data_IF_879843068408
#
_entry.id   IF_879843068408
#
_cell.length_a   1.000
_cell.length_b   1.000
_cell.length_c   1.000
_cell.angle_alpha   90.00
_cell.angle_beta   90.00
_cell.angle_gamma   90.00
#
_symmetry.space_group_name_H-M   'P 1'
#
loop_
_entity.id
_entity.type
_entity.pdbx_description
1 polymer ?
#
# COMPACT_ATOMS: atom_id res chain seq x y z
N UNK A 1 24.78 -16.24 31.50
CA UNK A 1 23.45 -16.99 30.91
C UNK A 1 23.88 -18.35 30.41
N UNK A 2 24.13 -19.36 30.45
CA UNK A 2 24.61 -20.39 29.84
C UNK A 2 23.56 -20.44 28.52
N UNK A 3 24.17 -20.74 27.25
CA UNK A 3 23.85 -20.81 26.09
C UNK A 3 22.62 -21.27 25.64
N UNK A 4 21.83 -22.57 26.89
CA UNK A 4 20.68 -23.39 26.63
C UNK A 4 19.13 -22.42 27.18
N UNK A 5 19.03 -21.08 28.16
CA UNK A 5 17.85 -20.66 28.14
C UNK A 5 17.62 -19.65 27.36
N UNK A 6 18.46 -19.50 26.14
CA UNK A 6 18.40 -18.46 25.14
C UNK A 6 17.70 -19.30 23.84
N UNK A 7 17.23 -20.79 24.59
CA UNK A 7 16.37 -20.96 22.85
C UNK A 7 14.91 -21.54 23.56
N UNK A 8 15.08 -21.56 24.69
CA UNK A 8 13.26 -21.89 24.68
C UNK A 8 11.86 -21.07 24.35
N UNK A 9 12.31 -19.74 23.91
CA UNK A 9 11.98 -18.72 23.72
C UNK A 9 12.10 -17.91 22.32
N UNK A 10 12.95 -18.82 21.63
CA UNK A 10 12.84 -18.80 20.13
C UNK A 10 12.46 -18.86 19.20
N UNK A 11 11.21 -19.72 19.85
CA UNK A 11 10.07 -19.97 18.64
C UNK A 11 9.41 -18.66 17.99
N UNK A 12 9.17 -17.71 16.68
CA UNK A 12 9.08 -16.69 16.64
C UNK A 12 10.17 -15.82 16.47
N UNK A 13 11.25 -15.31 17.43
CA UNK A 13 12.24 -14.75 16.98
C UNK A 13 12.73 -14.93 15.20
N UNK A 14 13.31 -13.46 15.18
CA UNK A 14 14.26 -13.40 13.73
C UNK A 14 15.59 -13.74 14.05
N UNK A 15 16.09 -14.46 12.64
CA UNK A 15 17.20 -15.02 12.73
C UNK A 15 17.97 -15.13 11.49
N UNK A 16 19.44 -14.39 11.28
CA UNK A 16 20.24 -14.59 9.97
C UNK A 16 21.09 -15.45 10.44
N UNK A 17 21.34 -16.30 9.19
CA UNK A 17 22.61 -17.25 9.08
C UNK A 17 23.04 -17.16 7.37
N UNK A 18 24.65 -17.30 7.51
CA UNK A 18 25.38 -17.24 6.14
C UNK A 18 24.62 -15.65 5.42
N UNK A 19 24.29 -14.71 6.18
CA UNK A 19 23.95 -13.68 5.23
C UNK A 19 22.03 -13.61 4.78
N UNK A 20 21.76 -14.37 5.00
CA UNK A 20 20.43 -15.09 4.82
C UNK A 20 19.49 -14.62 6.02
N UNK A 21 18.11 -14.10 5.73
CA UNK A 21 17.22 -13.76 6.76
C UNK A 21 15.85 -15.00 7.31
N UNK A 22 15.60 -15.29 7.97
CA UNK A 22 14.27 -16.33 8.57
C UNK A 22 13.59 -15.82 9.92
N UNK A 23 12.62 -16.62 10.14
CA UNK A 23 12.21 -17.11 11.53
C UNK A 23 11.99 -18.05 12.20
N UNK A 24 12.31 -18.39 13.46
CA UNK A 24 12.37 -19.64 13.44
C UNK A 24 10.94 -20.21 14.13
N UNK A 25 10.36 -21.16 13.81
CA UNK A 25 9.56 -21.67 14.12
C UNK A 25 9.26 -23.37 15.10
N UNK A 26 10.60 -23.32 14.94
CA UNK A 26 10.85 -24.98 16.09
C UNK A 26 11.61 -24.94 16.63
N UNK A 27 11.75 -24.94 17.49
CA UNK A 27 12.64 -25.68 18.46
C UNK A 27 13.09 -26.93 19.39
N UNK A 28 14.01 -27.72 18.55
CA UNK A 28 13.76 -29.29 19.49
C UNK A 28 14.90 -30.14 18.77
N UNK A 29 14.80 -31.18 19.24
CA UNK A 29 15.25 -32.53 18.89
C UNK A 29 14.89 -33.02 17.14
N UNK A 30 15.34 -33.23 16.17
CA UNK A 30 15.16 -33.68 14.80
C UNK A 30 15.68 -34.93 14.37
N UNK A 31 14.66 -36.29 14.88
CA UNK A 31 15.31 -37.18 14.64
C UNK A 31 15.49 -38.07 13.38
N UNK A 32 16.31 -38.65 12.88
CA UNK A 32 17.27 -39.66 13.73
C UNK A 32 18.38 -38.51 13.66
N UNK A 33 18.89 -37.20 13.63
CA UNK A 33 20.06 -36.55 13.75
C UNK A 33 20.04 -35.85 14.98
N UNK A 34 20.87 -36.44 15.65
CA UNK A 34 21.33 -35.46 16.97
C UNK A 34 21.23 -34.50 17.72
N UNK A 35 21.24 -34.03 18.81
CA UNK A 35 20.87 -32.70 19.30
C UNK A 35 20.19 -31.58 19.05
N UNK A 36 19.97 -30.23 19.63
CA UNK A 36 19.13 -29.23 19.48
C UNK A 36 19.25 -28.44 17.74
N UNK A 37 17.82 -28.45 16.98
CA UNK A 37 17.20 -27.49 16.31
C UNK A 37 16.69 -26.34 15.77
N UNK A 38 17.36 -25.58 15.27
CA UNK A 38 16.29 -24.27 14.77
C UNK A 38 15.51 -24.54 13.60
N UNK A 39 14.10 -24.95 13.78
CA UNK A 39 13.73 -24.86 12.42
C UNK A 39 13.29 -23.73 11.61
N UNK A 40 13.76 -23.21 10.71
CA UNK A 40 13.78 -21.77 10.20
C UNK A 40 13.08 -21.84 8.95
N UNK A 41 12.05 -20.92 9.01
CA UNK A 41 11.56 -20.26 7.93
C UNK A 41 12.38 -19.52 7.18
N UNK A 42 12.78 -19.23 5.76
CA UNK A 42 13.67 -18.17 5.62
C UNK A 42 12.25 -17.16 5.16
N UNK A 43 13.35 -15.82 4.64
CA UNK A 43 12.17 -15.14 3.97
C UNK A 43 12.36 -14.99 2.60
N UNK A 44 13.59 -15.45 1.69
CA UNK A 44 13.85 -16.06 0.57
C UNK A 44 13.12 -17.14 0.19
N UNK A 45 11.87 -18.08 0.16
CA UNK A 45 11.83 -19.14 -0.44
C UNK A 45 12.65 -20.04 -1.06
N UNK A 46 13.99 -19.60 -1.71
CA UNK A 46 14.83 -20.25 -2.53
C UNK A 46 15.92 -20.59 -1.53
N UNK A 47 16.47 -19.95 -0.48
CA UNK A 47 17.26 -20.59 0.44
C UNK A 47 17.12 -21.79 1.10
N UNK A 48 15.36 -22.03 1.30
CA UNK A 48 15.06 -23.13 2.16
C UNK A 48 15.51 -24.61 1.01
N UNK A 49 14.63 -25.58 1.90
CA UNK A 49 15.40 -26.96 1.63
C UNK A 49 13.47 -27.51 1.61
N UNK A 50 12.93 -27.41 2.48
CA UNK A 50 11.79 -28.48 2.63
C UNK A 50 10.71 -27.34 3.23
N UNK A 51 9.70 -27.83 3.41
CA UNK A 51 8.33 -27.52 3.94
C UNK A 51 8.07 -27.44 5.20
N UNK A 52 8.90 -27.65 5.58
CA UNK A 52 8.73 -27.95 7.58
C UNK A 52 8.98 -29.12 8.19
N UNK A 53 8.91 -30.46 7.26
CA UNK A 53 9.19 -31.97 7.49
C UNK A 53 10.58 -32.30 7.40
N UNK A 54 10.82 -33.11 8.49
CA UNK A 54 11.71 -34.13 7.98
C UNK A 54 11.68 -35.63 7.76
N UNK A 55 12.09 -36.48 7.09
CA UNK A 55 12.05 -38.27 7.43
C UNK A 55 10.03 -37.80 7.50
N UNK A 56 9.31 -37.67 6.83
CA UNK A 56 7.72 -37.56 7.08
C UNK A 56 7.44 -37.12 8.20
N UNK A 57 7.85 -37.07 9.07
CA UNK A 57 7.53 -35.68 10.42
C UNK A 57 7.09 -34.88 10.18
N UNK A 58 6.15 -33.89 10.58
CA UNK A 58 6.24 -32.37 10.14
C UNK A 58 6.58 -31.52 11.26
N UNK A 59 7.58 -30.94 11.97
CA UNK A 59 8.22 -30.04 12.88
C UNK A 59 7.22 -28.60 12.66
N UNK A 60 7.18 -27.59 12.02
CA UNK A 60 6.35 -26.68 11.70
C UNK A 60 5.91 -26.24 10.05
N UNK A 61 5.37 -25.70 9.67
CA UNK A 61 4.84 -25.60 8.15
C UNK A 61 4.94 -24.02 7.85
N UNK A 62 5.81 -24.34 6.76
CA UNK A 62 6.17 -22.70 5.66
C UNK A 62 5.04 -22.58 5.01
N UNK A 63 5.66 -20.59 4.19
CA UNK A 63 4.29 -20.47 3.38
C UNK A 63 4.89 -21.06 2.21
N UNK A 64 6.40 -21.30 1.78
CA UNK A 64 6.48 -22.12 0.75
C UNK A 64 6.87 -23.25 0.87
N UNK A 65 6.68 -24.24 0.05
CA UNK A 65 7.15 -25.75 -0.09
C UNK A 65 8.97 -25.71 0.51
N UNK A 66 9.57 -25.53 -0.12
CA UNK A 66 10.91 -25.29 -0.21
C UNK A 66 11.59 -24.29 0.46
N UNK A 67 10.57 -23.17 1.40
CA UNK A 67 11.19 -22.26 2.90
C UNK A 67 11.54 -22.54 3.63
N UNK A 68 11.81 -23.48 4.18
CA UNK A 68 12.25 -24.20 6.13
C UNK A 68 13.87 -25.03 5.44
N UNK A 69 14.67 -24.70 6.27
CA UNK A 69 15.34 -25.13 6.84
C UNK A 69 15.89 -25.65 8.52
N UNK A 70 16.44 -26.73 9.25
CA UNK A 70 16.64 -27.29 10.05
C UNK A 70 18.64 -26.64 10.24
N UNK A 71 18.55 -25.55 11.13
CA UNK A 71 19.99 -24.72 11.56
C UNK A 71 20.63 -25.60 12.51
N UNK A 72 21.78 -25.37 12.51
CA UNK A 72 21.91 -25.48 14.19
C UNK A 72 22.44 -24.27 15.02
N UNK A 73 21.65 -24.16 16.41
CA UNK A 73 22.00 -22.88 17.02
C UNK A 73 23.31 -21.92 16.91
N UNK A 74 24.47 -22.96 16.80
CA UNK A 74 25.74 -21.97 16.84
C UNK A 74 25.87 -21.50 15.17
N UNK A 75 25.26 -21.70 14.42
CA UNK A 75 25.07 -20.91 13.18
C UNK A 75 24.26 -19.30 13.19
N UNK A 76 23.57 -19.48 14.09
CA UNK A 76 22.43 -18.58 13.82
C UNK A 76 22.55 -17.87 14.96
N UNK A 77 22.34 -16.63 13.87
CA UNK A 77 22.78 -15.12 15.12
C UNK A 77 20.87 -14.52 15.23
N UNK A 78 20.81 -14.30 16.34
CA UNK A 78 19.43 -13.47 16.98
C UNK A 78 19.38 -11.82 16.79
N UNK A 79 20.74 -11.61 16.12
CA UNK A 79 20.64 -10.20 15.84
C UNK A 79 21.08 -9.29 17.47
N UNK A 80 20.63 -8.06 17.70
CA UNK A 80 20.97 -7.54 18.82
C UNK A 80 19.51 -7.08 19.49
N UNK A 81 19.33 -6.45 20.35
CA UNK A 81 18.03 -5.45 21.18
C UNK A 81 18.28 -4.13 20.77
N UNK A 82 17.26 -3.65 20.83
CA UNK A 82 17.37 -1.88 20.50
C UNK A 82 18.65 -1.18 21.36
N UNK A 83 18.69 -1.37 22.33
CA UNK A 83 20.00 -0.49 23.23
C UNK A 83 20.87 -0.90 23.36
N UNK A 84 21.53 -2.72 22.76
CA UNK A 84 22.59 -3.12 22.21
C UNK A 84 23.20 -2.27 20.60
N UNK A 85 22.04 -2.55 20.28
CA UNK A 85 22.55 -1.60 18.99
C UNK A 85 22.53 -0.09 18.94
N UNK A 86 21.38 0.64 19.77
CA UNK A 86 22.04 2.06 20.52
C UNK A 86 23.30 2.03 20.83
N UNK A 87 24.04 1.00 22.36
CA UNK A 87 25.33 0.96 22.75
C UNK A 87 26.40 0.97 21.40
N UNK A 88 26.33 -0.25 20.46
CA UNK A 88 27.28 -0.27 19.51
C UNK A 88 27.19 0.86 18.47
N UNK A 89 26.32 1.43 18.11
CA UNK A 89 26.48 2.66 17.17
C UNK A 89 26.82 3.62 17.44
N UNK A 90 26.51 4.15 18.48
CA UNK A 90 27.13 5.30 19.22
C UNK A 90 28.25 5.13 20.03
N UNK A 91 28.83 3.95 20.37
CA UNK A 91 30.15 3.96 21.54
C UNK A 91 31.57 3.12 21.82
N UNK A 92 31.38 2.97 19.77
CA UNK A 92 32.99 2.53 19.37
C UNK A 92 33.74 3.42 18.99
N UNK A 93 34.66 3.97 18.74
CA UNK A 93 35.94 3.22 20.02
C UNK A 93 35.96 4.25 21.63
N UNK A 94 35.40 3.31 22.70
CA UNK A 94 36.07 4.35 23.86
C UNK A 94 36.30 3.38 24.88
N UNK A 95 36.71 2.21 24.96
CA UNK A 95 37.42 1.27 25.36
C UNK A 95 38.71 1.25 25.47
N UNK A 96 39.47 2.30 24.93
CA UNK A 96 41.03 2.83 24.95
C UNK A 96 40.81 4.26 26.05
N UNK A 97 40.06 4.85 25.72
CA UNK A 97 40.07 6.58 25.94
C UNK A 97 38.94 6.47 27.43
N UNK A 98 38.13 5.41 27.78
CA UNK A 98 37.55 5.79 28.99
C UNK A 98 37.88 6.00 29.94
N UNK A 99 38.35 7.11 30.86
CA UNK A 99 39.28 7.49 32.12
C UNK A 99 40.10 8.56 31.83
N UNK A 100 40.33 8.66 30.47
CA UNK A 100 41.64 9.86 30.05
C UNK A 100 41.28 11.02 30.24
N UNK A 101 41.95 12.00 30.67
CA UNK A 101 41.79 13.61 31.26
C UNK A 101 42.96 14.22 29.32
N UNK A 102 41.79 14.41 28.47
CA UNK A 102 42.27 15.21 27.02
C UNK A 102 42.12 16.78 27.68
N UNK A 103 43.48 17.00 27.64
CA UNK A 103 43.28 18.57 26.93
C UNK A 103 43.32 19.14 25.96
N UNK A 104 42.23 19.84 25.55
CA UNK A 104 41.90 20.27 24.21
C UNK A 104 41.86 21.48 24.50
N UNK A 105 43.38 22.39 23.99
CA UNK A 105 43.50 23.34 24.40
C UNK A 105 43.08 24.40 26.12
N UNK A 106 43.24 25.14 26.30
CA UNK A 106 42.73 25.22 27.66
C UNK A 106 41.17 24.30 28.40
N UNK A 107 41.03 23.63 27.64
CA UNK A 107 39.76 22.83 28.08
C UNK A 107 40.45 21.27 28.76
N UNK A 108 39.61 21.25 30.12
CA UNK A 108 40.06 19.45 30.49
C UNK A 108 38.62 18.65 29.46
N UNK A 109 38.77 17.67 29.20
CA UNK A 109 37.82 16.82 28.54
C UNK A 109 37.70 15.37 29.08
N UNK A 110 36.88 15.03 29.33
CA UNK A 110 36.40 13.68 30.52
C UNK A 110 35.50 12.76 28.84
N UNK A 111 36.52 11.65 28.81
CA UNK A 111 35.52 10.93 28.41
C UNK A 111 34.73 10.02 28.92
N UNK A 112 33.80 9.22 28.63
CA UNK A 112 32.35 8.91 29.29
C UNK A 112 32.00 7.92 28.72
N UNK A 113 31.37 6.64 29.66
CA UNK A 113 30.95 5.67 29.38
C UNK A 113 29.87 5.41 29.14
N UNK A 114 28.82 4.84 28.24
CA UNK A 114 27.68 4.90 27.65
C UNK A 114 26.74 4.69 28.79
N UNK A 115 27.12 4.33 29.78
CA UNK A 115 26.18 4.34 31.05
C UNK A 115 25.92 5.32 31.85
N UNK A 116 27.21 6.27 31.86
CA UNK A 116 27.11 7.35 32.14
C UNK A 116 26.60 8.25 31.23
N UNK A 117 26.41 8.26 29.40
CA UNK A 117 25.56 8.82 28.75
C UNK A 117 24.24 8.08 28.99
N UNK A 118 23.73 7.00 29.16
CA UNK A 118 21.82 6.97 29.80
C UNK A 118 22.21 7.55 31.09
N UNK A 119 23.00 8.08 32.09
CA UNK A 119 22.56 8.72 33.23
C UNK A 119 22.79 10.05 32.25
N UNK A 120 23.12 10.50 31.45
CA UNK A 120 22.94 11.97 30.51
C UNK A 120 22.19 11.98 30.13
N UNK A 121 21.44 10.80 29.31
CA UNK A 121 19.77 10.84 28.81
C UNK A 121 19.01 12.17 29.36
N UNK A 122 18.70 12.18 30.75
CA UNK A 122 17.94 13.85 31.06
C UNK A 122 18.64 14.99 30.78
N UNK A 123 19.89 15.08 30.04
CA UNK A 123 20.82 16.34 29.70
C UNK A 123 20.60 16.32 28.06
N UNK A 124 20.10 15.34 27.43
CA UNK A 124 19.64 15.11 25.90
C UNK A 124 18.28 15.98 25.50
N UNK A 125 18.02 16.62 26.02
CA UNK A 125 16.78 17.98 26.30
C UNK A 125 16.34 18.04 24.70
N UNK A 126 17.02 17.67 23.75
CA UNK A 126 17.25 18.35 22.53
C UNK A 126 17.44 17.44 21.30
N UNK A 127 17.80 15.91 21.66
CA UNK A 127 17.75 15.13 20.59
C UNK A 127 16.36 14.82 19.93
N UNK A 128 16.63 15.37 18.46
CA UNK A 128 15.36 15.04 17.77
C UNK A 128 15.52 13.83 16.97
N UNK A 129 16.12 13.60 16.78
CA UNK A 129 16.49 12.36 15.10
C UNK A 129 17.23 11.35 15.71
N UNK A 130 16.80 9.70 15.63
CA UNK A 130 17.88 8.99 15.95
C UNK A 130 17.63 8.15 14.67
N UNK A 131 18.70 7.85 14.00
CA UNK A 131 19.16 7.01 13.12
C UNK A 131 19.98 5.51 13.65
N UNK A 132 19.23 4.57 13.73
CA UNK A 132 19.51 3.28 13.63
C UNK A 132 19.23 2.55 12.42
N UNK A 133 19.87 2.86 11.24
CA UNK A 133 19.74 1.63 10.53
C UNK A 133 21.09 0.82 10.44
N UNK A 134 20.88 -0.09 9.84
CA UNK A 134 21.88 -0.85 9.68
C UNK A 134 22.60 -1.78 10.94
N UNK A 135 21.68 -2.07 12.16
CA UNK A 135 22.20 -2.31 13.16
C UNK A 135 21.88 -3.70 13.84
N UNK A 136 21.57 -4.80 13.12
CA UNK A 136 20.67 -5.90 13.17
C UNK A 136 19.67 -6.23 14.41
N UNK A 137 18.79 -5.06 14.30
CA UNK A 137 17.79 -4.98 15.83
C UNK A 137 16.93 -5.90 15.35
N UNK A 138 16.59 -6.68 16.13
CA UNK A 138 15.59 -7.70 15.97
C UNK A 138 14.00 -7.69 17.05
N UNK A 139 14.45 -7.21 18.11
CA UNK A 139 13.12 -7.10 18.87
C UNK A 139 12.78 -5.36 19.41
N UNK A 140 12.08 -4.55 19.53
CA UNK A 140 11.88 -2.94 20.01
C UNK A 140 11.69 -3.54 21.44
N UNK A 141 12.07 -3.40 22.12
CA UNK A 141 11.74 -3.76 24.17
C UNK A 141 11.26 -2.30 24.38
N UNK A 142 10.29 -1.94 25.00
CA UNK A 142 9.66 -1.15 25.82
C UNK A 142 11.05 -1.08 27.08
N UNK A 143 11.70 0.34 27.15
CA UNK A 143 12.37 0.58 27.97
C UNK A 143 11.72 0.93 29.81
N UNK A 144 11.74 -0.33 30.47
CA UNK A 144 10.78 -0.04 31.31
C UNK A 144 11.41 0.64 32.40
N UNK A 145 11.33 2.19 32.37
CA UNK A 145 11.46 3.30 33.31
C UNK A 145 10.08 4.07 34.32
N UNK A 146 10.21 3.22 35.34
CA UNK A 146 9.41 2.98 36.46
C UNK A 146 10.66 4.53 36.97
N UNK A 147 11.32 5.09 36.76
CA UNK A 147 11.99 6.20 37.89
C UNK A 147 12.18 7.51 36.85
N UNK A 148 12.02 7.61 35.24
CA UNK A 148 12.20 8.53 34.83
C UNK A 148 11.05 9.07 34.00
N UNK A 149 9.87 9.95 34.18
CA UNK A 149 9.29 11.07 33.55
C UNK A 149 10.30 11.90 32.58
N UNK A 150 10.43 11.67 31.77
CA UNK A 150 11.53 12.66 30.80
C UNK A 150 10.61 12.50 29.36
N UNK A 151 10.41 13.56 29.04
CA UNK A 151 10.00 13.95 28.15
C UNK A 151 10.71 13.49 26.80
N UNK A 152 10.61 12.38 26.25
CA UNK A 152 11.34 12.15 24.80
C UNK A 152 10.97 12.84 23.81
N UNK A 153 11.89 13.68 23.49
CA UNK A 153 11.17 14.66 22.06
C UNK A 153 11.60 13.86 20.97
N UNK A 154 12.04 13.11 20.70
CA UNK A 154 12.43 11.99 19.31
C UNK A 154 10.87 12.22 18.46
N UNK A 155 11.56 13.29 17.25
CA UNK A 155 10.36 13.43 15.92
C UNK A 155 10.57 12.29 14.78
N UNK A 156 12.36 12.09 14.86
CA UNK A 156 12.36 10.76 13.74
C UNK A 156 13.22 9.98 14.40
N UNK A 157 13.05 8.81 13.82
CA UNK A 157 13.21 7.27 14.60
C UNK A 157 13.42 6.60 12.92
N UNK A 158 14.66 6.45 12.61
CA UNK A 158 14.99 6.04 11.29
C UNK A 158 15.58 4.29 12.04
N UNK A 159 14.63 3.28 11.99
CA UNK A 159 14.46 1.74 11.91
C UNK A 159 15.23 0.68 10.67
N UNK A 160 15.71 1.35 9.95
CA UNK A 160 15.57 0.58 8.25
C UNK A 160 16.59 -0.08 7.88
N UNK A 161 16.27 -1.28 6.92
CA UNK A 161 17.59 -2.32 7.79
C UNK A 161 17.91 -2.90 8.44
N UNK A 162 16.64 -3.00 9.68
CA UNK A 162 16.51 -3.96 10.83
C UNK A 162 15.71 -4.88 10.82
N UNK A 163 15.75 -6.09 11.46
CA UNK A 163 14.82 -7.45 11.43
C UNK A 163 13.83 -7.42 12.37
N UNK A 164 12.53 -6.00 12.30
CA UNK A 164 12.48 -6.35 13.63
C UNK A 164 10.92 -7.18 13.14
N UNK A 165 10.94 -8.04 14.62
CA UNK A 165 9.86 -8.82 14.75
C UNK A 165 8.69 -7.55 15.05
N UNK A 166 7.45 -8.02 14.11
CA UNK A 166 6.29 -7.45 13.89
C UNK A 166 5.80 -6.67 15.06
N UNK A 167 5.42 -7.71 15.66
CA UNK A 167 4.80 -7.45 17.26
C UNK A 167 5.27 -6.93 17.89
N UNK A 168 6.63 -6.25 17.63
CA UNK A 168 7.46 -5.56 18.99
C UNK A 168 6.97 -4.22 18.53
N UNK A 169 6.48 -3.96 17.04
CA UNK A 169 6.56 -2.12 16.43
C UNK A 169 5.64 -1.48 17.36
N UNK A 170 4.63 -1.96 17.90
CA UNK A 170 3.83 -1.37 19.08
C UNK A 170 4.40 -0.78 20.11
N UNK A 171 5.58 -1.19 20.24
CA UNK A 171 6.20 -1.26 21.85
C UNK A 171 6.59 0.45 21.74
N UNK A 172 7.27 1.00 20.33
CA UNK A 172 7.02 2.08 20.26
C UNK A 172 6.53 2.89 19.95
N UNK A 173 5.00 2.80 20.22
CA UNK A 173 4.09 3.47 19.43
C UNK A 173 3.69 5.04 20.93
N UNK A 174 4.01 4.47 22.66
CA UNK A 174 3.99 5.43 23.27
C UNK A 174 5.08 6.47 23.34
N UNK A 175 6.08 6.85 21.84
CA UNK A 175 6.78 7.82 22.00
C UNK A 175 5.56 9.61 21.50
N UNK A 176 5.65 10.16 22.38
CA UNK A 176 4.39 11.16 21.71
C UNK A 176 4.92 12.08 21.06
N UNK A 177 6.42 12.05 20.65
CA UNK A 177 6.51 13.23 19.94
C UNK A 177 6.91 12.83 18.79
N UNK A 178 6.72 11.71 17.90
CA UNK A 178 7.43 11.06 17.42
C UNK A 178 6.25 11.59 15.52
N UNK A 179 7.53 12.39 14.75
CA UNK A 179 6.19 12.57 13.79
C UNK A 179 6.97 11.56 12.59
N UNK A 180 7.90 11.16 12.49
CA UNK A 180 8.26 10.58 11.41
C UNK A 180 9.13 9.21 11.99
N UNK A 181 8.69 8.23 10.80
CA UNK A 181 9.08 6.68 11.30
C UNK A 181 9.83 5.92 10.02
N UNK A 182 10.82 5.49 10.18
CA UNK A 182 11.16 4.78 9.16
C UNK A 182 11.45 3.29 9.36
N UNK A 183 10.52 2.61 8.70
CA UNK A 183 10.98 0.89 8.95
C UNK A 183 10.81 0.33 7.31
N UNK A 184 11.89 0.92 6.61
CA UNK A 184 11.92 0.41 5.53
C UNK A 184 12.75 -1.03 5.26
N UNK A 185 12.80 -1.86 4.39
CA UNK A 185 13.93 -3.37 4.63
C UNK A 185 13.69 -3.69 5.94
N UNK A 186 12.90 -3.78 6.63
CA UNK A 186 12.59 -4.56 7.90
C UNK A 186 12.03 -5.71 7.69
N UNK A 187 11.47 -5.79 6.73
CA UNK A 187 10.35 -7.46 6.39
C UNK A 187 9.01 -8.05 7.00
N UNK A 188 8.84 -6.14 7.69
CA UNK A 188 7.29 -6.69 7.42
C UNK A 188 6.11 -7.13 6.64
N UNK A 189 5.18 -7.72 7.47
CA UNK A 189 4.05 -8.47 6.34
C UNK A 189 2.96 -7.88 7.28
N UNK A 190 2.99 -7.60 8.79
CA UNK A 190 1.70 -7.07 9.38
C UNK A 190 2.10 -6.07 10.20
N UNK A 191 0.53 -4.54 10.11
CA UNK A 191 0.84 -3.89 11.07
C UNK A 191 -1.14 -3.97 11.49
N UNK A 192 -0.80 -4.04 13.11
CA UNK A 192 -2.45 -3.64 12.99
C UNK A 192 -2.13 -3.07 14.56
N UNK A 193 -3.50 -2.40 15.23
CA UNK A 193 -3.72 -1.51 15.96
C UNK A 193 -5.14 -2.16 16.50
N UNK A 194 -4.52 -2.61 17.37
CA UNK A 194 -5.39 -3.41 18.39
C UNK A 194 -6.48 -2.55 19.27
N UNK A 195 -6.00 -1.46 20.04
CA UNK A 195 -6.57 -0.30 20.28
C UNK A 195 -7.95 0.21 19.74
N UNK A 196 -8.20 -0.10 18.63
CA UNK A 196 -9.20 0.65 18.33
C UNK A 196 -9.80 -0.05 16.49
N UNK A 197 -10.89 -0.34 16.66
CA UNK A 197 -11.99 -1.29 15.58
C UNK A 197 -11.74 -0.29 14.13
N UNK A 198 -12.18 -1.32 12.97
CA UNK A 198 -12.17 -0.53 11.88
C UNK A 198 -12.82 0.95 11.77
N UNK A 199 -12.29 1.66 11.06
CA UNK A 199 -13.20 3.12 10.94
C UNK A 199 -12.89 3.87 12.41
N UNK A 200 -12.16 3.29 13.39
CA UNK A 200 -11.83 4.33 14.65
C UNK A 200 -10.61 4.79 14.26
N UNK A 201 -10.07 5.77 15.27
CA UNK A 201 -8.72 6.30 15.27
C UNK A 201 -7.92 5.54 16.59
N UNK A 202 -6.98 5.33 16.13
CA UNK A 202 -5.93 4.74 17.77
C UNK A 202 -5.26 5.59 18.42
N UNK A 203 -4.88 5.50 19.30
CA UNK A 203 -4.10 6.30 20.07
C UNK A 203 -2.91 6.24 20.08
N UNK A 204 -2.36 5.03 19.62
CA UNK A 204 -0.71 4.83 19.39
C UNK A 204 -0.17 5.71 18.09
N UNK A 205 1.10 6.19 18.56
CA UNK A 205 1.59 6.83 17.48
C UNK A 205 1.02 8.36 17.32
N UNK A 206 0.31 9.12 18.49
CA UNK A 206 -0.33 10.51 17.90
C UNK A 206 0.24 11.61 17.21
N UNK A 207 1.68 11.65 17.21
CA UNK A 207 1.84 12.46 16.24
C UNK A 207 3.21 12.44 14.72
N UNK A 208 2.73 10.92 14.67
CA UNK A 208 3.17 10.35 13.24
C UNK A 208 2.35 10.85 12.01
N UNK A 209 3.74 11.88 11.47
CA UNK A 209 2.99 12.35 9.97
C UNK A 209 3.70 11.77 8.72
N UNK A 210 4.71 10.74 9.18
CA UNK A 210 5.31 10.26 7.45
C UNK A 210 5.69 8.98 8.43
N UNK A 211 5.05 7.69 7.44
CA UNK A 211 5.73 6.82 7.54
C UNK A 211 6.52 5.94 6.63
N UNK A 212 7.66 5.17 6.82
CA UNK A 212 8.33 5.07 5.65
C UNK A 212 8.41 3.08 5.47
N UNK A 213 7.78 2.51 4.55
CA UNK A 213 7.46 1.13 4.74
C UNK A 213 8.01 0.51 3.56
N UNK A 214 9.22 1.10 2.38
CA UNK A 214 9.67 0.68 1.52
C UNK A 214 10.25 -0.70 1.55
N UNK A 215 10.37 -1.31 0.57
CA UNK A 215 10.87 -3.14 0.73
C UNK A 215 10.53 -3.90 1.87
N UNK A 216 9.37 -3.33 2.26
CA UNK A 216 8.81 -5.17 3.27
C UNK A 216 8.02 -6.05 2.54
N UNK A 217 7.18 -6.84 3.17
CA UNK A 217 6.66 -8.01 2.80
C UNK A 217 5.24 -7.70 2.77
N UNK A 218 4.52 -6.52 2.77
CA UNK A 218 3.15 -6.13 3.06
C UNK A 218 2.59 -7.03 1.73
N UNK A 219 1.44 -7.98 1.43
CA UNK A 219 0.88 -8.65 0.42
C UNK A 219 -0.74 -8.32 0.46
N UNK A 220 -1.49 -7.86 1.69
CA UNK A 220 -2.62 -7.32 1.85
C UNK A 220 -3.10 -6.02 2.27
N UNK A 221 -4.30 -5.74 1.44
CA UNK A 221 -4.84 -4.11 1.72
C UNK A 221 -5.15 -3.67 3.28
N UNK A 222 -4.99 -4.82 4.29
CA UNK A 222 -5.50 -4.90 5.50
C UNK A 222 -4.41 -3.94 6.08
N UNK A 223 -2.81 -3.83 5.97
CA UNK A 223 -2.10 -3.14 6.44
C UNK A 223 -2.49 -1.68 5.99
N UNK A 224 -2.39 -1.55 4.78
CA UNK A 224 -3.41 0.03 4.73
C UNK A 224 -4.45 0.15 5.29
N UNK A 225 -5.31 -0.36 5.37
CA UNK A 225 -6.72 -0.05 6.33
C UNK A 225 -6.08 0.35 7.80
N UNK A 226 -5.32 -0.10 8.29
CA UNK A 226 -4.75 -0.12 9.78
C UNK A 226 -4.28 1.08 9.82
N UNK A 227 -3.45 1.50 8.73
CA UNK A 227 -2.68 3.06 8.85
C UNK A 227 -3.68 4.01 8.69
N UNK A 228 -5.06 4.10 8.10
CA UNK A 228 -5.89 4.43 8.48
C UNK A 228 -6.23 4.96 10.10
N UNK A 229 -6.19 4.34 10.55
CA UNK A 229 -6.36 4.59 12.54
C UNK A 229 -5.52 5.33 12.98
N UNK A 230 -4.04 5.86 11.84
CA UNK A 230 -3.49 6.69 12.19
C UNK A 230 -4.07 7.90 12.24
N UNK A 231 -3.88 9.11 13.38
CA UNK A 231 -4.75 10.27 13.66
C UNK A 231 -4.03 11.55 12.83
N UNK A 232 -2.57 11.01 12.43
CA UNK A 232 -1.72 12.50 11.64
C UNK A 232 -0.79 11.77 10.88
N UNK A 233 -1.43 10.66 9.91
CA UNK A 233 -0.26 10.45 8.96
C UNK A 233 -0.72 11.28 7.98
N UNK A 234 -0.13 11.76 7.37
CA UNK A 234 0.11 13.06 5.83
C UNK A 234 0.62 11.98 4.61
N UNK A 235 2.03 11.61 4.85
CA UNK A 235 3.31 11.40 4.17
C UNK A 235 3.18 9.72 4.33
N UNK A 236 3.00 8.59 3.37
CA UNK A 236 3.30 7.05 3.46
C UNK A 236 4.53 6.91 1.85
N UNK A 237 5.45 6.39 2.50
CA UNK A 237 6.04 5.50 1.52
C UNK A 237 6.24 3.86 1.62
N UNK A 238 5.46 3.29 0.52
CA UNK A 238 5.27 1.81 0.47
C UNK A 238 5.76 1.14 -0.71
N UNK A 239 7.22 1.81 -1.07
CA UNK A 239 7.43 1.02 -2.56
C UNK A 239 8.39 -0.51 -2.50
N UNK A 240 7.91 -1.21 -3.73
CA UNK A 240 8.52 -2.34 -3.61
C UNK A 240 8.10 -3.91 -2.41
N UNK A 241 6.81 -3.28 -2.14
CA UNK A 241 5.81 -4.27 -1.64
C UNK A 241 5.18 -5.06 -2.38
N UNK A 242 4.84 -6.33 -1.97
CA UNK A 242 4.06 -7.66 -2.95
C UNK A 242 2.81 -6.76 -3.12
N UNK A 243 1.85 -5.87 -2.26
CA UNK A 243 0.53 -5.23 -2.60
C UNK A 243 0.23 -4.76 -3.82
N UNK A 244 1.80 -4.05 -4.26
CA UNK A 244 1.65 -3.06 -5.13
C UNK A 244 1.79 -3.74 -6.98
N UNK A 245 1.69 -4.86 -6.52
CA UNK A 245 1.35 -5.83 -7.83
C UNK A 245 -0.09 -6.28 -8.26
N UNK A 246 -0.69 -6.38 -6.86
CA UNK A 246 -2.29 -7.02 -7.18
C UNK A 246 -3.05 -6.42 -8.02
N UNK A 247 -2.99 -4.89 -8.74
CA UNK A 247 -3.74 -4.36 -10.24
C UNK A 247 -2.60 -4.48 -11.34
N UNK A 248 -2.53 -4.61 -12.36
CA UNK A 248 -2.18 -4.80 -13.69
C UNK A 248 -1.47 -3.17 -13.73
N UNK A 249 -2.38 -2.41 -13.16
CA UNK A 249 -1.67 -0.59 -13.41
C UNK A 249 -1.55 -0.25 -12.56
N UNK A 250 0.08 0.04 -12.02
CA UNK A 250 0.07 0.76 -10.72
C UNK A 250 -0.42 2.16 -10.66
N UNK A 251 -1.07 3.12 -11.62
CA UNK A 251 -2.27 3.86 -10.85
C UNK A 251 -2.82 3.61 -10.45
N UNK A 252 -3.78 2.65 -10.75
CA UNK A 252 -4.92 1.86 -9.91
C UNK A 252 -4.49 1.91 -8.16
N UNK A 253 -3.66 0.49 -8.38
CA UNK A 253 -2.96 0.56 -6.90
C UNK A 253 -2.76 1.81 -6.20
N UNK A 254 -2.11 3.37 -6.73
CA UNK A 254 -1.95 3.96 -5.85
C UNK A 254 -3.02 5.11 -5.52
N UNK A 255 -4.41 4.84 -6.78
CA UNK A 255 -5.61 5.51 -5.94
C UNK A 255 -6.46 4.69 -5.41
N UNK A 256 -6.49 3.54 -4.82
CA UNK A 256 -6.61 2.71 -4.32
C UNK A 256 -6.29 3.14 -2.68
N UNK A 257 -4.95 3.09 -2.79
CA UNK A 257 -3.98 3.59 -1.75
C UNK A 257 -4.42 5.10 -1.29
N UNK A 258 -4.93 5.71 -1.92
CA UNK A 258 -5.45 7.47 -2.00
C UNK A 258 -6.77 6.93 -0.98
N UNK A 259 -7.80 6.20 -1.81
CA UNK A 259 -8.85 6.73 -1.67
C UNK A 259 -9.16 5.51 0.47
N UNK A 260 -8.35 4.28 0.60
CA UNK A 260 -7.89 4.15 1.62
C UNK A 260 -7.56 5.04 2.75
N UNK A 261 -6.63 5.96 2.36
CA UNK A 261 -6.61 6.75 3.28
C UNK A 261 -6.46 8.50 3.63
N UNK A 262 -7.26 8.89 4.08
CA UNK A 262 -8.24 9.96 4.35
C UNK A 262 -7.10 11.53 4.06
N UNK A 263 -6.26 11.37 5.11
CA UNK A 263 -5.49 12.56 5.30
C UNK A 263 -4.03 12.83 4.54
N UNK A 264 -3.99 11.70 3.33
CA UNK A 264 -2.46 11.36 2.42
C UNK A 264 -2.30 12.43 2.10
N UNK A 265 -1.20 12.91 2.20
CA UNK A 265 -0.87 14.31 1.29
C UNK A 265 0.40 14.32 -0.26
N UNK A 266 1.13 13.10 0.90
CA UNK A 266 2.13 12.31 -0.13
C UNK A 266 2.08 11.33 0.07
N UNK A 267 2.39 10.68 -1.35
CA UNK A 267 2.44 8.96 -1.53
C UNK A 267 3.51 8.88 -2.22
N UNK A 268 4.74 8.21 -1.69
CA UNK A 268 5.90 7.11 -2.75
C UNK A 268 6.56 8.72 -3.61
N UNK A 269 6.43 9.70 -2.55
CA UNK A 269 7.21 10.96 -2.83
C UNK A 269 6.35 11.39 -4.12
N UNK A 270 5.22 11.42 -4.47
CA UNK A 270 4.38 12.29 -5.35
C UNK A 270 3.02 12.62 -4.47
N UNK A 271 3.06 13.87 -4.24
CA UNK A 271 1.91 14.86 -3.95
C UNK A 271 0.64 14.37 -4.27
N UNK A 272 -0.09 14.24 -3.82
CA UNK A 272 -1.60 13.44 -3.86
C UNK A 272 -2.50 15.13 -4.27
N UNK A 273 -2.85 15.16 -5.48
CA UNK A 273 -3.77 16.50 -5.77
C UNK A 273 -5.17 16.44 -5.36
N UNK A 274 -5.95 17.40 -4.98
CA UNK A 274 -7.16 17.17 -5.03
C UNK A 274 -8.32 16.67 -5.94
N UNK A 275 -7.79 16.75 -7.37
CA UNK A 275 -8.84 16.26 -8.49
C UNK A 275 -8.42 14.99 -8.47
N UNK A 276 -7.27 14.39 -8.37
CA UNK A 276 -6.85 13.00 -8.11
C UNK A 276 -7.20 12.61 -7.16
N UNK A 277 -7.28 12.75 -5.72
CA UNK A 277 -8.13 12.37 -4.50
C UNK A 277 -9.74 11.95 -5.10
N UNK A 278 -10.31 12.97 -5.38
CA UNK A 278 -11.56 13.14 -5.61
C UNK A 278 -11.86 11.69 -6.74
N UNK A 279 -11.11 11.31 -8.03
CA UNK A 279 -11.37 10.70 -9.05
C UNK A 279 -10.67 9.20 -8.09
N UNK A 280 -10.22 8.98 -7.37
CA UNK A 280 -9.57 7.81 -6.90
C UNK A 280 -10.73 7.54 -5.83
N UNK A 281 -11.41 8.85 -5.00
CA UNK A 281 -12.63 7.97 -4.08
C UNK A 281 -13.73 7.89 -5.19
N UNK A 282 -13.98 8.65 -6.00
CA UNK A 282 -15.22 7.92 -6.74
C UNK A 282 -14.92 6.50 -7.57
N UNK A 283 -14.05 6.39 -8.09
CA UNK A 283 -13.38 5.39 -9.07
C UNK A 283 -13.28 3.77 -7.95
N UNK A 284 -13.09 4.55 -6.06
CA UNK A 284 -13.25 3.25 -5.32
C UNK A 284 -14.11 2.72 -4.69
N UNK A 285 -16.07 3.97 -4.72
CA UNK A 285 -16.43 3.39 -4.55
C UNK A 285 -17.90 2.73 -5.60
N UNK A 286 -17.21 3.19 -7.27
CA UNK A 286 -17.36 2.19 -7.97
C UNK A 286 -17.12 0.90 -7.80
N UNK A 287 -15.46 1.13 -7.90
CA UNK A 287 -15.02 -0.72 -8.04
C UNK A 287 -15.74 -1.76 -7.37
N UNK A 288 -15.90 -0.79 -5.78
CA UNK A 288 -15.81 -1.73 -4.90
C UNK A 288 -17.90 -1.69 -4.42
N UNK A 289 -18.53 -0.93 -4.74
CA UNK A 289 -19.91 -0.93 -4.83
C UNK A 289 -20.80 -2.29 -4.77
N UNK A 290 -20.61 -3.43 -5.86
CA UNK A 290 -21.28 -4.39 -5.71
C UNK A 290 -20.84 -4.99 -5.33
N UNK A 291 -20.22 -4.70 -4.52
CA UNK A 291 -19.12 -5.88 -3.12
C UNK A 291 -20.08 -5.44 -1.62
N UNK A 292 -20.19 -3.90 -1.74
CA UNK A 292 -20.52 -3.43 -0.84
C UNK A 292 -22.10 -4.03 -0.77
N UNK A 293 -23.12 -3.85 -1.73
CA UNK A 293 -24.37 -4.55 -2.42
C UNK A 293 -24.65 -5.81 -2.05
N UNK A 294 -23.73 -6.61 -2.48
CA UNK A 294 -23.85 -8.10 -1.83
C UNK A 294 -23.75 -8.56 -0.27
N UNK A 295 -22.91 -7.31 0.29
CA UNK A 295 -23.02 -7.34 2.00
C UNK A 295 -23.60 -6.75 2.45
N UNK A 296 -24.99 -6.30 1.79
CA UNK A 296 -25.93 -5.78 2.47
C UNK A 296 -25.81 -4.10 2.36
N UNK A 297 -25.07 -3.89 1.60
CA UNK A 297 -25.09 -2.34 1.46
C UNK A 297 -26.52 -1.42 0.30
N UNK A 298 -27.11 -0.71 1.31
CA UNK A 298 -27.90 0.53 0.45
C UNK A 298 -28.17 1.01 0.12
N UNK A 299 -28.72 2.29 -1.23
CA UNK A 299 -28.75 3.80 -1.14
C UNK A 299 -29.41 4.24 0.08
N UNK A 300 -30.11 3.79 1.17
CA UNK A 300 -31.08 3.88 1.75
C UNK A 300 -30.39 4.13 3.04
N UNK A 301 -30.44 4.74 3.62
CA UNK A 301 -29.60 4.48 5.27
C UNK A 301 -30.38 3.95 6.05
N UNK A 302 -31.42 3.24 6.35
CA UNK A 302 -32.25 2.34 7.17
C UNK A 302 -32.02 1.08 6.91
N UNK A 303 -32.08 1.00 5.44
CA UNK A 303 -31.54 -0.36 5.44
C UNK A 303 -29.72 -0.71 4.86
N UNK A 304 -29.10 0.52 4.61
CA UNK A 304 -27.63 0.31 4.46
C UNK A 304 -26.84 -0.52 5.97
N UNK A 305 -26.93 -1.86 5.78
CA UNK A 305 -26.30 -3.05 6.87
C UNK A 305 -25.42 -3.62 6.21
N UNK A 306 -24.50 -3.40 5.50
CA UNK A 306 -23.23 -4.24 5.24
C UNK A 306 -22.78 -5.17 6.30
N UNK A 307 -22.03 -6.03 6.06
CA UNK A 307 -21.76 -7.11 6.53
C UNK A 307 -20.10 -6.33 7.40
N UNK A 308 -19.72 -7.46 8.43
CA UNK A 308 -18.58 -7.07 9.11
C UNK A 308 -17.52 -7.15 8.75
N UNK A 309 -17.27 -8.12 7.75
CA UNK A 309 -15.99 -8.81 6.60
C UNK A 309 -15.77 -7.23 5.85
N UNK A 310 -16.95 -7.07 4.85
CA UNK A 310 -16.93 -5.68 3.90
C UNK A 310 -16.63 -4.45 4.44
N UNK A 311 -16.98 -4.59 6.09
CA UNK A 311 -16.36 -3.10 6.53
C UNK A 311 -15.14 -3.32 7.26
N UNK A 312 -14.39 -4.37 7.51
CA UNK A 312 -12.90 -4.34 7.74
C UNK A 312 -12.10 -4.30 6.83
N UNK A 313 -12.88 -4.69 5.25
CA UNK A 313 -11.91 -4.72 3.97
C UNK A 313 -11.67 -3.21 3.44
N UNK A 314 -12.80 -2.83 4.17
CA UNK A 314 -13.12 -1.29 3.46
C UNK A 314 -13.71 -0.44 4.70
N UNK A 315 -12.79 0.10 5.29
CA UNK A 315 -13.73 0.95 6.82
C UNK A 315 -13.90 2.51 6.11
N UNK A 316 -13.49 3.00 5.16
CA UNK A 316 -14.06 3.99 4.49
C UNK A 316 -15.07 4.15 4.00
N UNK A 317 -15.56 3.25 3.20
CA UNK A 317 -16.45 3.00 2.08
C UNK A 317 -17.86 3.99 2.64
N UNK A 318 -18.52 3.27 3.74
CA UNK A 318 -19.50 4.48 4.09
C UNK A 318 -19.10 5.83 4.14
N UNK A 319 -17.93 6.27 4.78
CA UNK A 319 -17.47 8.12 4.94
C UNK A 319 -17.63 8.13 3.62
N UNK A 320 -17.30 7.47 2.34
CA UNK A 320 -16.96 8.31 1.42
C UNK A 320 -18.20 8.10 1.17
N UNK A 321 -19.15 7.34 0.80
CA UNK A 321 -20.79 7.27 0.47
C UNK A 321 -21.51 8.34 1.17
N UNK A 322 -21.28 8.83 2.47
CA UNK A 322 -21.79 9.72 2.73
C UNK A 322 -21.05 11.69 2.28
N UNK A 323 -20.08 11.20 2.08
CA UNK A 323 -19.74 12.15 0.85
C UNK A 323 -19.98 12.25 -0.61
N UNK A 324 -19.93 11.30 -1.47
CA UNK A 324 -20.38 11.12 -2.73
C UNK A 324 -21.75 10.72 -3.08
N UNK A 325 -22.62 10.12 -2.34
CA UNK A 325 -23.69 9.41 -2.61
C UNK A 325 -23.35 8.17 -2.85
N UNK A 326 -24.77 7.08 -2.68
CA UNK A 326 -24.20 5.68 -2.90
C UNK A 326 -24.53 5.79 -4.59
N UNK A 327 -23.33 4.48 -5.27
CA UNK A 327 -23.87 4.70 -6.75
C UNK A 327 -24.69 3.85 -7.16
N UNK A 328 -25.32 4.76 -8.48
CA UNK A 328 -26.40 4.38 -8.85
C UNK A 328 -25.92 2.75 -9.70
N UNK A 329 -26.92 1.95 -9.26
CA UNK A 329 -26.86 0.49 -9.85
C UNK A 329 -26.54 0.31 -11.57
N UNK A 330 -26.85 1.46 -12.13
CA UNK A 330 -26.51 1.35 -13.67
C UNK A 330 -25.03 1.13 -13.40
N UNK A 331 -24.18 2.60 -12.57
CA UNK A 331 -22.86 2.55 -12.54
C UNK A 331 -22.17 1.35 -12.55
N UNK A 332 -22.67 0.89 -11.75
CA UNK A 332 -22.09 -0.69 -10.66
C UNK A 332 -22.16 -1.91 -11.99
N UNK A 333 -22.64 -1.70 -12.92
CA UNK A 333 -23.03 -2.85 -14.21
C UNK A 333 -20.92 -2.79 -14.88
N UNK A 334 -20.68 -3.80 -14.45
CA UNK A 334 -19.05 -4.40 -15.36
C UNK A 334 -19.34 -3.89 -16.71
N UNK A 335 -18.52 -3.12 -16.97
CA UNK A 335 -18.21 -2.86 -18.51
C UNK A 335 -17.45 -4.06 -18.76
N UNK A 336 -18.27 -5.08 -19.26
CA UNK A 336 -17.69 -6.14 -20.24
C UNK A 336 -16.23 -5.65 -21.21
N UNK A 337 -15.39 -6.58 -20.77
CA UNK A 337 -13.90 -6.23 -21.67
C UNK A 337 -14.30 -5.99 -22.76
N UNK A 338 -13.94 -5.06 -23.35
CA UNK A 338 -14.04 -4.38 -24.51
C UNK A 338 -13.65 -5.34 -25.76
N UNK A 339 -14.36 -6.15 -25.86
CA UNK A 339 -14.19 -7.20 -26.89
C UNK A 339 -14.36 -6.44 -28.28
N UNK A 340 -13.81 -5.93 -29.37
CA UNK A 340 -13.51 -5.43 -30.09
C UNK A 340 -14.72 -6.17 -31.35
N UNK A 341 -14.71 -7.46 -31.24
CA UNK A 341 -16.56 -7.61 -31.66
C UNK A 341 -17.82 -7.56 -31.45
N UNK A 342 -17.84 -6.97 -30.06
CA UNK A 342 -19.15 -6.87 -29.90
C UNK A 342 -20.03 -6.06 -29.74
N UNK A 343 -19.48 -4.84 -30.83
CA UNK A 343 -19.79 -3.33 -30.27
C UNK A 343 -19.72 -2.59 -31.09
N UNK A 344 -20.12 -2.74 -32.39
CA UNK A 344 -20.05 -2.25 -33.48
C UNK A 344 -21.60 -1.42 -34.25
N UNK A 345 -21.37 -0.28 -33.82
CA UNK A 345 -23.21 0.51 -33.99
C UNK A 345 -23.00 0.39 -35.64
N UNK A 346 -24.65 0.27 -35.91
CA UNK A 346 -24.67 0.26 -37.16
C UNK A 346 -25.34 1.34 -37.67
N UNK A 347 -24.49 2.16 -38.33
CA UNK A 347 -25.27 3.91 -38.15
C UNK A 347 -25.43 3.98 -39.62
N UNK A 348 -26.51 4.69 -40.00
CA UNK A 348 -27.40 5.17 -40.86
C UNK A 348 -26.95 6.36 -41.33
N UNK A 349 -26.14 7.06 -42.44
CA UNK A 349 -25.15 8.10 -42.83
C UNK A 349 -26.41 8.80 -43.84
N UNK A 350 -27.09 10.07 -43.99
CA UNK A 350 -28.17 10.51 -44.32
C UNK A 350 -27.59 12.33 -44.77
N UNK A 351 -27.57 12.21 -46.57
CA UNK A 351 -27.03 13.74 -46.64
C UNK A 351 -28.56 14.30 -46.92
N UNK A 352 -29.05 14.78 -46.00
CA UNK A 352 -30.42 15.83 -46.25
C UNK A 352 -30.30 16.48 -47.30
N UNK A 353 -29.36 17.32 -47.63
CA UNK A 353 -29.20 18.26 -48.70
C UNK A 353 -29.15 17.70 -50.16
N UNK A 354 -28.66 16.13 -50.29
CA UNK A 354 -28.25 15.63 -51.64
C UNK A 354 -29.72 14.89 -51.69
N UNK A 355 -30.65 14.92 -52.16
CA UNK A 355 -32.09 13.99 -51.69
C UNK A 355 -31.79 12.39 -53.17
N UNK A 356 -30.49 12.70 -53.97
CA UNK A 356 -30.10 11.47 -54.82
C UNK A 356 -29.36 10.82 -54.44
N UNK A 357 -28.68 11.00 -53.37
CA UNK A 357 -27.67 10.15 -52.77
C UNK A 357 -28.63 9.35 -51.99
N UNK A 358 -28.18 7.74 -51.93
CA UNK A 358 -28.83 6.81 -51.45
C UNK A 358 -28.05 7.06 -49.41
N UNK A 359 -28.67 6.89 -48.65
CA UNK A 359 -27.98 6.85 -47.41
C UNK A 359 -27.25 5.31 -47.26
N UNK A 360 -26.32 5.89 -46.63
CA UNK A 360 -24.89 4.82 -46.76
C UNK A 360 -24.90 4.40 -45.38
N UNK A 361 -25.04 2.50 -44.75
CA UNK A 361 -25.25 2.00 -43.60
C UNK A 361 -23.74 1.80 -43.41
N UNK A 362 -22.94 1.94 -42.61
CA UNK A 362 -21.88 1.44 -42.08
C UNK A 362 -21.76 1.13 -40.24
N UNK A 363 -21.16 0.17 -39.82
CA UNK A 363 -20.77 -0.40 -38.76
C UNK A 363 -19.25 0.05 -38.06
N UNK A 364 -19.64 0.96 -36.71
CA UNK A 364 -18.69 1.89 -36.80
C UNK A 364 -18.46 1.80 -34.93
N UNK A 365 -17.18 1.54 -34.72
CA UNK A 365 -17.22 1.40 -32.98
C UNK A 365 -17.28 2.75 -32.36
N UNK A 366 -18.10 2.66 -31.16
CA UNK A 366 -18.91 3.88 -30.49
C UNK A 366 -17.79 4.94 -30.14
N UNK A 367 -16.46 4.05 -29.47
CA UNK A 367 -15.44 4.96 -29.01
C UNK A 367 -14.46 5.08 -30.52
N UNK A 368 -15.20 5.03 -31.92
CA UNK A 368 -14.42 6.27 -32.92
C UNK A 368 -14.56 7.67 -32.53
N UNK A 369 -14.08 7.95 -32.86
CA UNK A 369 -13.26 9.46 -32.82
C UNK A 369 -13.96 10.20 -34.05
N UNK A 370 -15.01 11.54 -33.56
CA UNK A 370 -15.84 12.53 -34.80
C UNK A 370 -14.63 12.39 -35.72
N UNK A 371 -13.49 13.13 -35.80
CA UNK A 371 -12.64 13.61 -36.94
C UNK A 371 -12.16 12.40 -37.69
N UNK A 372 -12.31 11.17 -37.42
CA UNK A 372 -12.03 9.67 -38.11
C UNK A 372 -13.28 9.69 -39.06
N UNK A 373 -14.24 9.70 -38.15
CA UNK A 373 -15.84 9.57 -39.02
C UNK A 373 -15.87 10.41 -40.14
N UNK A 374 -15.56 11.80 -39.82
CA UNK A 374 -15.39 12.59 -41.27
C UNK A 374 -14.87 12.17 -42.05
N UNK A 375 -13.13 11.86 -41.93
CA UNK A 375 -12.14 11.73 -42.69
C UNK A 375 -12.50 9.73 -43.60
N UNK A 376 -13.65 9.15 -42.86
CA UNK A 376 -14.09 8.11 -43.52
C UNK A 376 -15.09 8.50 -44.35
N UNK A 377 -15.81 9.49 -43.75
CA UNK A 377 -17.11 10.22 -44.84
C UNK A 377 -16.58 10.88 -46.05
N UNK A 378 -15.49 11.42 -45.71
CA UNK A 378 -15.11 12.30 -46.97
C UNK A 378 -14.89 11.01 -48.13
N UNK A 379 -13.87 10.18 -47.72
CA UNK A 379 -13.55 9.05 -48.42
C UNK A 379 -15.11 8.52 -49.02
N UNK A 380 -15.58 7.86 -48.49
CA UNK A 380 -16.81 6.95 -48.69
C UNK A 380 -18.24 8.24 -49.63
N UNK A 381 -17.98 9.00 -49.95
CA UNK A 381 -19.47 10.14 -50.11
C UNK A 381 -18.54 11.00 -51.24
N UNK A 382 -16.86 10.64 -51.54
CA UNK A 382 -16.33 11.18 -52.62
C UNK A 382 -16.08 12.85 -52.40
N UNK A 383 -16.46 13.47 -51.11
CA UNK A 383 -16.82 14.94 -51.08
C UNK A 383 -15.19 15.98 -50.82
N UNK A 384 -14.87 16.96 -51.92
CA UNK A 384 -13.81 17.47 -52.20
C UNK A 384 -13.74 18.60 -51.26
N UNK A 385 -12.89 18.04 -50.68
CA UNK A 385 -11.94 18.46 -48.90
C UNK A 385 -12.32 19.87 -48.45
N UNK A 386 -14.54 19.80 -48.68
CA UNK A 386 -14.99 20.20 -47.93
C UNK A 386 -15.56 20.19 -46.34
N UNK A 387 -16.11 21.38 -45.41
CA UNK A 387 -15.92 21.41 -43.96
C UNK A 387 -17.33 20.20 -43.89
N UNK A 388 -17.24 18.68 -42.91
CA UNK A 388 -18.42 17.82 -42.61
C UNK A 388 -18.93 18.71 -41.27
N UNK A 389 -20.42 18.90 -41.87
CA UNK A 389 -20.99 19.04 -40.41
C UNK A 389 -21.86 18.17 -39.88
N UNK A 390 -21.73 16.96 -39.15
CA UNK A 390 -22.80 15.95 -38.15
C UNK A 390 -23.68 16.32 -37.53
N UNK A 391 -25.30 15.59 -37.63
CA UNK A 391 -25.69 15.81 -36.46
C UNK A 391 -26.36 14.13 -36.62
N UNK A 392 -27.04 13.59 -35.24
CA UNK A 392 -27.84 13.13 -35.32
C UNK A 392 -29.22 12.83 -34.84
N UNK A 393 -30.01 11.86 -35.31
CA UNK A 393 -31.19 11.76 -34.83
C UNK A 393 -31.35 10.51 -34.10
N UNK A 394 -31.96 10.29 -32.73
CA UNK A 394 -32.01 9.31 -32.41
C UNK A 394 -33.53 8.87 -32.40
N UNK A 395 -33.91 7.45 -32.06
CA UNK A 395 -35.47 6.76 -32.50
C UNK A 395 -36.08 7.18 -31.34
N UNK A 396 -35.38 7.27 -30.25
CA UNK A 396 -36.37 7.34 -28.68
C UNK A 396 -36.90 8.60 -28.65
N UNK A 397 -36.29 9.75 -29.49
CA UNK A 397 -36.27 11.21 -29.50
C UNK A 397 -36.59 11.98 -31.03
N UNK A 398 -37.95 11.39 -31.35
CA UNK A 398 -38.48 11.78 -32.86
C UNK A 398 -38.93 13.07 -33.14
N UNK A 399 -37.79 13.97 -33.89
CA UNK A 399 -37.48 14.90 -34.17
C UNK A 399 -37.04 15.74 -33.56
N UNK A 400 -36.06 15.74 -32.72
CA UNK A 400 -34.65 16.37 -32.33
C UNK A 400 -33.66 16.18 -33.08
N UNK A 401 -32.63 16.79 -33.11
CA UNK A 401 -31.74 16.98 -34.41
C UNK A 401 -30.23 17.48 -33.25
N UNK A 402 -29.39 16.34 -33.00
CA UNK A 402 -28.34 16.61 -32.38
C UNK A 402 -26.80 16.78 -32.46
N UNK A 403 -26.50 18.24 -32.08
CA UNK A 403 -25.32 18.52 -33.29
C UNK A 403 -23.74 17.73 -32.80
N UNK A 404 -23.09 17.23 -33.79
CA UNK A 404 -21.98 17.02 -33.25
C UNK A 404 -20.57 17.61 -33.50
N UNK A 405 -20.15 18.14 -32.71
CA UNK A 405 -19.41 19.77 -32.81
C UNK A 405 -18.19 19.53 -32.00
N UNK A 406 -17.63 18.35 -31.76
CA UNK A 406 -16.43 18.34 -31.25
C UNK A 406 -15.83 17.44 -32.04
N UNK A 407 -14.45 17.10 -32.67
CA UNK A 407 -13.94 16.48 -33.64
C UNK A 407 -12.94 15.21 -32.49
N UNK A 408 -12.52 15.86 -31.50
CA UNK A 408 -11.61 15.45 -30.61
C UNK A 408 -12.36 13.78 -29.92
N UNK A 409 -13.95 14.54 -29.47
CA UNK A 409 -14.85 13.31 -29.02
C UNK A 409 -15.31 12.22 -29.53
N UNK A 410 -15.36 10.77 -29.03
CA UNK A 410 -15.87 9.79 -29.53
C UNK A 410 -17.34 10.17 -29.64
N UNK A 411 -18.27 8.87 -30.57
CA UNK A 411 -19.49 9.27 -30.78
C UNK A 411 -20.50 8.47 -29.88
N UNK A 412 -19.94 7.75 -28.93
CA UNK A 412 -20.44 7.74 -27.54
C UNK A 412 -20.56 8.80 -26.44
N UNK A 413 -19.72 10.16 -26.23
CA UNK A 413 -19.77 11.23 -26.09
C UNK A 413 -21.03 11.68 -25.92
N UNK A 414 -21.80 11.58 -27.28
CA UNK A 414 -22.86 12.20 -28.08
C UNK A 414 -24.27 10.95 -27.90
N UNK A 415 -23.77 9.54 -27.14
CA UNK A 415 -24.63 9.47 -26.55
C UNK A 415 -25.44 8.64 -28.23
N UNK A 416 -24.88 8.50 -29.02
CA UNK A 416 -25.19 7.87 -30.21
C UNK A 416 -25.66 6.45 -30.19
N UNK A 417 -26.94 5.85 -30.21
CA UNK A 417 -26.90 4.20 -30.55
C UNK A 417 -26.95 3.57 -31.73
N UNK A 418 -27.14 2.22 -31.29
CA UNK A 418 -27.61 1.18 -32.68
C UNK A 418 -28.38 1.61 -33.42
N UNK A 419 -28.67 1.97 -34.50
CA UNK A 419 -29.72 1.84 -35.21
C UNK A 419 -29.64 3.45 -35.84
N UNK A 420 -29.34 4.53 -35.12
CA UNK A 420 -29.07 6.12 -35.34
C UNK A 420 -28.51 6.18 -36.74
N UNK A 421 -29.46 7.47 -37.03
CA UNK A 421 -29.20 8.27 -38.15
C UNK A 421 -28.54 9.21 -38.12
N UNK A 422 -27.62 9.38 -38.36
CA UNK A 422 -26.41 10.69 -38.94
C UNK A 422 -26.75 11.60 -39.90
N UNK A 423 -26.82 12.53 -40.03
CA UNK A 423 -27.26 13.87 -41.05
C UNK A 423 -25.72 14.27 -41.42
N UNK A 424 -25.34 14.17 -42.75
CA UNK A 424 -24.26 15.02 -43.06
C UNK A 424 -24.21 15.93 -44.16
N UNK A 425 -23.60 17.44 -43.41
CA UNK A 425 -23.94 18.23 -43.97
C UNK A 425 -22.04 18.68 -44.58
N UNK A 426 -21.91 19.70 -45.40
CA UNK A 426 -21.14 20.28 -45.99
C UNK A 426 -20.81 21.29 -46.39
N UNK A 427 -19.92 22.46 -46.46
CA UNK A 427 -19.70 23.84 -46.79
C UNK A 427 -18.52 24.15 -47.56
#
# INVERSE_FOLDING_TARGET
MKAQEVLEDAVGRRVSCDGERGTVRYVGPVPPTAGLWLGVEWDDPERGKHDGSHEGVRYFTCRHPTGGSFVRPKKASFGVDYVTALKQRYEVELQEVIGEELKISSRTVMMVGFEDVLHCAPMWQHLEELYLADNDITELLRYNTESHSHHHHHRVLDLSNNHIVQETVLEISHLPCLEKLNLSSSGLSVIQFSDASAGNKTALFPALKTLLLDDNNISEWCVVNELEKLSSLLHLSCRRNPLLQREKNPETVRQIIIARLSRLELLDMRKVLSDERRGAELDYCKKFGLDWLKAGGHSDPEKNHPNTEFMSEHPRFLALLQKYGAPDEGELKEQKPFALKNQLLTLTFVCPEDSERKPIEKKLPGSMIVQKVKGLLHRLLKLPGMELKLSYTCSKMAGREIEIDNDLKPLEFYSVEDGDRILVRWS
#
